data_IF_235577214511
#
_entry.id   IF_235577214511
#
_cell.length_a   1.000
_cell.length_b   1.000
_cell.length_c   1.000
_cell.angle_alpha   90.00
_cell.angle_beta   90.00
_cell.angle_gamma   90.00
#
_symmetry.space_group_name_H-M   'P 1'
#
loop_
_entity.id
_entity.type
_entity.pdbx_description
1 polymer ?
#
# COMPACT_ATOMS: atom_id res chain seq x y z
N UNK A 1 18.86 -2.92 -25.72
CA UNK A 1 18.26 -3.09 -23.96
C UNK A 1 17.07 -1.90 -23.86
N UNK A 2 15.74 -2.74 -24.12
CA UNK A 2 14.55 -1.46 -23.45
C UNK A 2 14.58 -0.86 -22.29
N UNK A 3 13.83 -0.37 -22.05
CA UNK A 3 13.47 0.41 -21.01
C UNK A 3 13.35 -0.33 -19.85
N UNK A 4 13.08 -0.16 -18.56
CA UNK A 4 12.36 -0.82 -17.29
C UNK A 4 11.40 0.04 -16.95
N UNK A 5 10.06 0.06 -16.86
CA UNK A 5 9.16 0.82 -16.50
C UNK A 5 9.05 0.71 -15.04
N UNK A 6 8.76 1.75 -13.97
CA UNK A 6 8.70 1.67 -12.43
C UNK A 6 7.90 2.88 -12.22
N UNK A 7 6.13 2.55 -11.85
CA UNK A 7 5.21 3.19 -11.25
C UNK A 7 5.50 3.07 -9.65
N UNK A 8 5.61 4.62 -9.67
CA UNK A 8 5.48 4.98 -7.85
C UNK A 8 3.93 5.23 -7.80
N UNK A 9 3.52 5.25 -6.41
CA UNK A 9 2.70 5.54 -5.78
C UNK A 9 2.51 7.30 -4.98
N UNK A 10 2.23 7.98 -5.76
CA UNK A 10 2.20 9.58 -5.20
C UNK A 10 2.58 10.00 -4.28
N UNK A 11 3.67 10.88 -4.24
CA UNK A 11 3.47 11.27 -2.59
C UNK A 11 4.93 11.16 -1.47
N UNK A 12 4.82 10.84 -0.54
CA UNK A 12 5.41 10.33 0.35
C UNK A 12 6.34 8.50 0.05
N UNK A 13 5.15 7.80 -0.34
CA UNK A 13 5.84 6.64 -0.62
C UNK A 13 7.01 6.84 -1.67
N UNK A 14 6.67 7.70 -2.73
CA UNK A 14 7.65 7.68 -4.06
C UNK A 14 8.73 8.67 -3.37
N UNK A 15 9.11 9.57 -2.52
CA UNK A 15 9.87 10.21 -2.08
C UNK A 15 11.14 9.92 -1.66
N UNK A 16 10.29 8.27 -0.61
CA UNK A 16 11.40 7.56 0.14
C UNK A 16 11.83 6.19 -0.96
N UNK A 17 11.15 6.01 -1.87
CA UNK A 17 11.55 4.97 -2.91
C UNK A 17 12.74 5.52 -3.34
N UNK A 18 12.30 6.49 -3.91
CA UNK A 18 13.53 7.25 -4.60
C UNK A 18 15.10 7.51 -3.92
N UNK A 19 14.84 8.12 -2.63
CA UNK A 19 15.56 7.82 -1.45
C UNK A 19 16.22 6.47 -1.70
N UNK A 20 15.79 5.63 -1.50
CA UNK A 20 16.37 4.20 -1.12
C UNK A 20 17.37 4.29 -2.66
N UNK A 21 16.08 4.32 -3.76
CA UNK A 21 16.98 4.16 -4.90
C UNK A 21 18.07 4.33 -5.89
N UNK A 22 18.39 5.94 -5.11
CA UNK A 22 19.77 6.48 -5.04
C UNK A 22 20.61 6.39 -4.30
N UNK A 23 20.18 5.43 -3.02
CA UNK A 23 21.35 4.70 -2.59
C UNK A 23 22.19 3.17 -3.00
N UNK A 24 21.28 3.30 -3.92
CA UNK A 24 21.26 2.10 -4.42
C UNK A 24 21.81 1.94 -5.98
N UNK A 25 22.05 3.39 -6.31
CA UNK A 25 22.98 3.59 -7.47
C UNK A 25 21.79 3.92 -8.66
N UNK A 26 20.63 4.36 -8.19
CA UNK A 26 19.79 4.41 -9.64
C UNK A 26 18.89 5.42 -9.48
N UNK A 27 19.28 6.67 -10.02
CA UNK A 27 18.97 8.42 -9.81
C UNK A 27 17.93 8.68 -11.22
N UNK A 28 17.53 9.29 -10.96
CA UNK A 28 16.18 9.93 -12.26
C UNK A 28 16.56 11.65 -11.85
N UNK A 29 17.29 12.53 -12.36
CA UNK A 29 17.54 13.78 -12.25
C UNK A 29 16.21 14.37 -12.39
N UNK A 30 15.39 14.19 -13.57
CA UNK A 30 14.08 14.83 -14.16
C UNK A 30 13.13 14.45 -12.98
N UNK A 31 13.06 13.97 -11.59
CA UNK A 31 11.90 13.63 -10.32
C UNK A 31 12.41 14.93 -9.37
N UNK A 32 13.75 15.32 -10.06
CA UNK A 32 14.34 16.19 -9.06
C UNK A 32 13.47 17.35 -8.69
N UNK A 33 12.85 17.91 -9.83
CA UNK A 33 12.34 19.18 -10.36
C UNK A 33 10.75 18.96 -9.94
N UNK A 34 10.51 19.60 -9.05
CA UNK A 34 9.57 19.80 -8.77
C UNK A 34 8.00 20.91 -8.77
N UNK A 35 8.69 21.20 -10.20
CA UNK A 35 7.78 22.45 -11.01
C UNK A 35 7.24 21.68 -12.03
N UNK A 36 8.30 20.45 -12.37
CA UNK A 36 8.32 19.60 -13.91
C UNK A 36 6.19 19.35 -14.05
N UNK A 37 6.36 19.36 -14.93
CA UNK A 37 4.70 18.58 -15.83
C UNK A 37 5.16 17.24 -16.31
N UNK A 38 5.57 17.32 -16.36
CA UNK A 38 6.47 15.91 -16.76
C UNK A 38 5.54 14.82 -16.40
N UNK A 39 5.03 13.77 -17.14
CA UNK A 39 4.48 12.43 -17.01
C UNK A 39 5.17 11.08 -16.64
N UNK A 40 6.03 11.56 -17.51
CA UNK A 40 7.04 9.95 -17.56
C UNK A 40 8.97 10.72 -17.29
N UNK A 41 9.54 10.28 -16.57
CA UNK A 41 10.77 10.80 -16.20
C UNK A 41 11.86 9.75 -16.82
N UNK A 42 12.57 10.07 -17.38
CA UNK A 42 13.64 8.93 -17.87
C UNK A 42 14.93 9.22 -17.50
N UNK A 43 15.69 8.41 -17.15
CA UNK A 43 17.41 8.22 -17.13
C UNK A 43 17.54 7.22 -18.14
N UNK A 44 18.43 7.60 -18.84
CA UNK A 44 18.67 7.43 -19.94
C UNK A 44 20.15 6.33 -19.97
N UNK A 45 20.51 6.83 -18.89
CA UNK A 45 21.54 5.75 -18.83
C UNK A 45 21.94 4.01 -18.12
N UNK A 46 20.97 4.31 -17.14
CA UNK A 46 20.15 3.12 -17.17
C UNK A 46 19.36 2.25 -17.64
N UNK A 47 18.48 3.08 -18.64
CA UNK A 47 17.72 2.61 -19.51
C UNK A 47 15.94 2.55 -18.93
N UNK A 48 15.63 3.46 -17.34
CA UNK A 48 14.74 3.45 -16.68
C UNK A 48 13.95 4.51 -16.86
N UNK A 49 12.63 4.17 -16.54
CA UNK A 49 11.43 5.30 -17.03
C UNK A 49 10.50 5.22 -15.40
N UNK A 50 10.50 6.42 -14.99
CA UNK A 50 9.53 6.31 -13.69
C UNK A 50 8.64 7.06 -13.79
N UNK A 51 7.23 7.00 -13.50
CA UNK A 51 5.87 7.82 -13.50
C UNK A 51 5.05 7.64 -12.20
N UNK A 52 4.39 8.72 -11.77
CA UNK A 52 3.72 8.55 -10.37
C UNK A 52 2.53 8.40 -10.81
N UNK A 53 1.75 7.86 -10.23
CA UNK A 53 0.54 7.12 -10.38
C UNK A 53 -0.25 7.24 -8.65
N UNK A 54 -1.61 7.27 -8.98
CA UNK A 54 -2.42 7.16 -7.11
C UNK A 54 -2.05 5.34 -7.20
N UNK A 55 -2.02 5.74 -5.52
CA UNK A 55 -1.63 3.69 -4.89
C UNK A 55 -2.40 3.19 -5.67
N UNK A 56 -4.09 3.10 -5.90
CA UNK A 56 -4.41 1.99 -6.18
C UNK A 56 -5.05 2.08 -7.91
N UNK A 57 -4.06 2.73 -8.60
CA UNK A 57 -4.34 2.69 -9.80
C UNK A 57 -2.37 1.90 -10.18
N UNK A 58 -1.44 1.62 -9.72
CA UNK A 58 -0.26 1.23 -9.12
C UNK A 58 -0.35 -0.47 -9.76
N UNK A 59 -0.80 -1.31 -9.45
CA UNK A 59 -1.06 -2.76 -8.90
C UNK A 59 -1.59 -3.07 -10.73
N UNK A 60 -3.01 -2.27 -11.19
CA UNK A 60 -3.35 -2.34 -12.72
C UNK A 60 -2.33 -2.02 -13.64
N UNK A 61 -1.27 -0.81 -13.59
CA UNK A 61 -0.42 -0.35 -14.13
C UNK A 61 1.12 -1.52 -14.51
N UNK A 62 1.25 -2.46 -13.08
CA UNK A 62 1.76 -3.16 -13.24
C UNK A 62 1.15 -4.49 -13.83
N UNK A 63 0.19 -5.09 -13.44
CA UNK A 63 -0.52 -6.37 -14.37
C UNK A 63 -0.31 -6.34 -15.64
N UNK A 64 -0.93 -5.06 -16.60
CA UNK A 64 -1.04 -4.82 -17.61
C UNK A 64 0.07 -4.52 -18.32
N UNK A 65 1.36 -4.62 -17.41
CA UNK A 65 2.90 -4.49 -18.13
C UNK A 65 2.95 -3.24 -18.59
N UNK A 66 1.99 -1.85 -18.42
CA UNK A 66 2.30 -0.84 -18.71
C UNK A 66 3.63 -0.34 -17.72
N UNK A 67 3.53 -0.99 -16.56
CA UNK A 67 4.51 -0.64 -15.63
C UNK A 67 5.65 -2.55 -15.56
N UNK A 68 6.70 -2.26 -15.14
CA UNK A 68 7.80 -3.81 -15.25
C UNK A 68 7.45 -3.62 -13.82
N UNK A 69 7.70 -2.83 -12.75
CA UNK A 69 7.84 -2.36 -11.46
C UNK A 69 6.85 -1.52 -10.92
N UNK A 70 6.51 -1.79 -9.73
CA UNK A 70 5.91 -1.06 -8.88
C UNK A 70 5.96 -0.60 -7.58
N UNK A 71 5.79 0.55 -6.81
CA UNK A 71 6.18 0.69 -5.17
C UNK A 71 4.64 0.89 -4.61
N UNK A 72 4.37 0.23 -3.92
CA UNK A 72 2.90 0.54 -2.96
C UNK A 72 2.48 0.13 -2.17
N UNK A 73 1.79 0.50 -1.12
CA UNK A 73 1.59 0.02 -0.26
C UNK A 73 0.73 -1.32 0.39
N UNK A 74 1.42 -2.18 1.17
CA UNK A 74 0.38 -4.17 1.41
C UNK A 74 -1.02 -3.52 1.64
N UNK A 75 -1.18 -2.34 1.76
CA UNK A 75 -2.98 -2.20 1.85
C UNK A 75 -3.60 -2.36 0.31
N UNK A 76 -2.82 -1.60 -0.33
CA UNK A 76 -3.25 -1.43 -1.73
C UNK A 76 -3.28 -2.91 -2.71
N UNK A 77 -1.94 -3.61 -2.01
CA UNK A 77 -1.84 -5.34 -2.79
C UNK A 77 -3.08 -5.99 -2.35
N UNK A 78 -3.15 -6.22 -1.07
CA UNK A 78 -4.63 -6.76 -0.33
C UNK A 78 -5.90 -6.40 -1.09
N UNK A 79 -6.25 -5.11 -1.13
CA UNK A 79 -7.37 -4.43 -1.28
C UNK A 79 -7.84 -4.71 -2.74
N UNK A 80 -7.10 -4.34 -4.14
CA UNK A 80 -6.78 -4.87 -5.29
C UNK A 80 -6.91 -6.02 -5.82
N UNK A 81 -6.09 -7.04 -4.98
CA UNK A 81 -5.87 -7.99 -5.44
C UNK A 81 -5.64 -8.57 -6.69
N UNK A 82 -5.06 -8.01 -7.15
CA UNK A 82 -4.60 -8.06 -8.84
C UNK A 82 -3.05 -9.30 -8.62
N UNK A 83 -2.53 -9.87 -9.90
CA UNK A 83 -2.07 -10.84 -10.06
C UNK A 83 -0.90 -10.58 -10.35
N UNK A 84 0.40 -9.88 -9.55
CA UNK A 84 1.65 -9.55 -9.06
C UNK A 84 2.58 -10.48 -8.46
N UNK A 85 3.92 -10.55 -9.02
CA UNK A 85 5.03 -10.81 -7.80
C UNK A 85 5.24 -9.70 -7.11
N UNK A 86 4.62 -10.20 -5.50
CA UNK A 86 5.59 -9.14 -4.15
C UNK A 86 6.50 -9.45 -4.12
N UNK A 87 7.89 -8.86 -4.47
CA UNK A 87 9.07 -9.22 -4.49
C UNK A 87 10.10 -8.76 -3.17
N UNK A 88 9.61 -7.40 -2.62
CA UNK A 88 10.47 -7.08 -1.53
C UNK A 88 9.42 -6.28 -0.58
N UNK A 89 9.60 -6.01 0.33
CA UNK A 89 9.54 -5.54 1.75
C UNK A 89 10.36 -4.19 1.75
N UNK A 90 9.76 -3.25 1.70
CA UNK A 90 10.83 -1.97 1.42
C UNK A 90 11.36 -1.76 2.60
N UNK A 91 10.53 -1.91 4.06
CA UNK A 91 11.54 -1.69 5.27
C UNK A 91 10.32 -0.31 5.96
N UNK A 92 9.86 0.59 4.72
CA UNK A 92 9.46 2.03 5.34
C UNK A 92 7.80 1.85 5.13
N UNK A 93 7.32 3.08 5.64
CA UNK A 93 5.74 3.33 5.07
C UNK A 93 5.07 2.15 6.54
N UNK A 94 5.71 1.86 7.65
CA UNK A 94 5.12 0.93 8.47
C UNK A 94 3.93 1.31 9.58
N UNK A 95 3.08 0.75 9.21
CA UNK A 95 1.56 0.99 9.71
C UNK A 95 0.98 -0.67 9.91
N UNK A 96 -0.19 -0.34 10.62
CA UNK A 96 -1.31 -1.58 10.47
C UNK A 96 -2.57 -1.41 10.25
N UNK A 97 -3.09 -2.78 9.75
CA UNK A 97 -4.46 -2.58 9.38
C UNK A 97 -5.56 -2.72 10.57
N UNK A 98 -6.49 -2.47 10.96
CA UNK A 98 -6.95 -2.42 12.32
C UNK A 98 -8.77 -2.23 12.30
N UNK A 99 -9.28 -3.34 13.38
CA UNK A 99 -10.86 -2.58 13.28
C UNK A 99 -10.83 -1.38 14.25
N UNK A 100 -11.21 -0.50 14.24
CA UNK A 100 -11.19 0.53 15.21
C UNK A 100 -12.90 0.67 15.58
N UNK A 101 -13.26 1.13 17.06
CA UNK A 101 -14.51 2.08 17.63
C UNK A 101 -13.89 2.34 18.83
N UNK A 102 -15.42 3.05 19.24
CA UNK A 102 -15.87 3.20 20.27
C UNK A 102 -15.48 2.18 21.63
N UNK A 103 -15.33 2.11 22.56
CA UNK A 103 -14.81 0.94 23.44
C UNK A 103 -15.62 -0.39 23.84
N UNK A 104 -17.05 0.25 23.44
CA UNK A 104 -18.21 -0.03 24.12
C UNK A 104 -18.67 -0.63 22.23
N UNK A 105 -18.00 -1.09 21.70
CA UNK A 105 -17.98 -2.05 20.24
C UNK A 105 -17.52 -3.31 20.83
N UNK A 106 -16.40 -3.12 21.42
CA UNK A 106 -15.82 -4.46 21.87
C UNK A 106 -16.74 -5.70 21.90
N UNK A 107 -17.86 -5.44 22.82
CA UNK A 107 -18.76 -6.52 23.23
C UNK A 107 -19.48 -7.52 22.43
N UNK A 108 -20.05 -6.05 21.22
CA UNK A 108 -20.63 -6.64 20.12
C UNK A 108 -19.90 -6.82 19.29
N UNK A 109 -18.39 -6.92 19.02
CA UNK A 109 -17.40 -7.67 18.18
C UNK A 109 -17.51 -9.28 18.60
N UNK A 110 -17.13 -9.38 19.86
CA UNK A 110 -17.12 -10.86 20.91
C UNK A 110 -18.25 -11.88 20.40
N UNK A 111 -19.56 -10.79 20.85
CA UNK A 111 -20.63 -11.43 20.71
C UNK A 111 -21.21 -12.05 19.12
N UNK A 112 -20.37 -12.14 18.11
CA UNK A 112 -20.63 -11.99 17.04
C UNK A 112 -21.81 -11.39 16.59
N UNK A 113 -22.68 -10.82 16.97
CA UNK A 113 -23.57 -9.99 16.34
C UNK A 113 -23.28 -9.22 15.02
N UNK A 114 -24.72 -8.75 13.98
CA UNK A 114 -24.61 -8.84 13.39
C UNK A 114 -24.26 -6.81 12.99
N UNK A 115 -22.76 -6.70 12.78
CA UNK A 115 -22.60 -5.67 13.02
C UNK A 115 -22.50 -4.45 11.55
N UNK A 116 -22.44 -3.21 11.61
CA UNK A 116 -22.14 -2.76 10.25
C UNK A 116 -20.82 -2.10 10.33
N UNK A 117 -19.99 -2.39 9.69
CA UNK A 117 -18.43 -2.09 9.43
C UNK A 117 -17.95 -1.24 7.93
N UNK A 118 -17.91 0.21 8.38
CA UNK A 118 -17.55 1.18 7.46
C UNK A 118 -15.73 1.24 7.22
N UNK A 119 -15.64 1.14 5.90
CA UNK A 119 -14.20 0.78 5.23
C UNK A 119 -13.87 1.33 3.96
N UNK A 120 -12.75 2.00 3.69
CA UNK A 120 -12.27 1.94 2.54
C UNK A 120 -11.33 0.67 1.92
N UNK A 121 -11.64 -0.70 2.49
CA UNK A 121 -10.76 -1.44 2.57
C UNK A 121 -11.93 -2.53 2.55
N UNK A 122 -13.12 -2.50 1.55
CA UNK A 122 -13.88 -3.83 1.70
C UNK A 122 -13.64 -5.10 1.35
N UNK A 123 -12.66 -5.40 0.53
CA UNK A 123 -12.03 -6.61 0.40
C UNK A 123 -10.50 -7.87 1.53
N UNK A 124 -10.41 -6.22 1.78
CA UNK A 124 -9.91 -6.89 3.45
C UNK A 124 -10.60 -7.05 4.38
N UNK A 125 -11.67 -6.32 4.76
CA UNK A 125 -12.19 -5.99 5.56
C UNK A 125 -13.45 -7.44 5.56
N UNK A 126 -13.32 -7.67 4.52
CA UNK A 126 -14.12 -9.35 3.96
C UNK A 126 -13.45 -10.56 4.19
N UNK A 127 -12.29 -10.30 4.10
CA UNK A 127 -11.20 -11.82 4.26
C UNK A 127 -11.19 -11.66 5.75
N UNK A 128 -11.02 -10.34 6.27
CA UNK A 128 -10.59 -10.67 8.11
C UNK A 128 -12.37 -11.13 8.35
N UNK A 129 -13.58 -10.23 8.33
CA UNK A 129 -14.36 -10.95 8.83
C UNK A 129 -15.02 -12.22 8.39
N UNK A 130 -15.34 -12.42 6.97
CA UNK A 130 -15.96 -13.52 6.49
C UNK A 130 -15.16 -14.91 6.83
N UNK A 131 -14.02 -14.88 6.31
CA UNK A 131 -12.76 -16.13 6.04
C UNK A 131 -12.04 -15.98 7.35
N UNK A 132 -11.68 -14.91 8.38
CA UNK A 132 -10.76 -15.71 9.41
C UNK A 132 -11.42 -15.71 10.46
N UNK A 133 -12.44 -14.67 10.81
CA UNK A 133 -12.72 -15.04 12.08
C UNK A 133 -14.45 -15.43 11.65
N UNK A 134 -14.88 -15.78 10.33
CA UNK A 134 -15.89 -16.48 9.98
C UNK A 134 -17.89 -16.01 11.14
N UNK A 135 -17.27 -14.21 10.73
CA UNK A 135 -17.98 -13.15 11.48
C UNK A 135 -19.32 -12.53 10.05
N UNK A 136 -20.38 -12.76 10.22
CA UNK A 136 -21.17 -12.14 8.91
C UNK A 136 -21.47 -10.32 9.56
N UNK A 137 -20.93 -9.45 8.55
CA UNK A 137 -21.37 -8.07 8.85
C UNK A 137 -21.39 -7.33 7.63
N UNK A 138 -22.40 -6.55 7.58
CA UNK A 138 -22.28 -5.52 6.73
C UNK A 138 -21.24 -4.44 6.39
N UNK A 139 -20.69 -4.59 5.20
CA UNK A 139 -19.81 -3.77 4.70
C UNK A 139 -20.41 -2.52 3.99
N UNK A 140 -20.12 -1.60 4.73
CA UNK A 140 -19.79 0.33 4.28
C UNK A 140 -18.81 0.65 3.46
N UNK A 141 -19.04 0.77 2.47
CA UNK A 141 -17.28 1.40 1.35
C UNK A 141 -17.70 2.96 1.63
N UNK A 142 -16.92 3.35 2.24
CA UNK A 142 -16.25 4.96 2.24
C UNK A 142 -15.08 5.18 1.54
N UNK A 143 -14.98 6.31 1.13
CA UNK A 143 -13.62 6.90 0.08
C UNK A 143 -12.87 7.89 1.17
N UNK A 144 -13.43 8.25 2.24
CA UNK A 144 -12.04 9.14 3.77
C UNK A 144 -12.83 8.79 4.83
N UNK A 145 -12.51 10.12 5.72
CA UNK A 145 -13.02 10.15 6.62
C UNK A 145 -13.41 9.36 7.53
N UNK A 146 -13.39 7.86 7.42
CA UNK A 146 -13.78 6.90 7.75
C UNK A 146 -14.26 6.71 9.40
N UNK A 147 -12.90 7.72 10.30
CA UNK A 147 -13.43 7.40 11.26
C UNK A 147 -15.20 8.08 11.79
N UNK A 148 -15.19 9.15 11.14
CA UNK A 148 -16.49 9.46 11.35
C UNK A 148 -17.61 8.77 11.52
N UNK A 149 -17.86 7.60 10.25
CA UNK A 149 -18.76 6.63 10.57
C UNK A 149 -19.39 6.25 11.73
N UNK A 150 -18.85 5.51 13.25
CA UNK A 150 -18.84 5.39 13.98
C UNK A 150 -19.35 6.57 14.88
N UNK A 151 -18.69 7.85 14.45
CA UNK A 151 -19.60 8.90 15.40
C UNK A 151 -20.48 9.32 15.31
N UNK A 152 -21.05 9.13 13.95
CA UNK A 152 -22.41 9.41 12.94
C UNK A 152 -23.37 8.59 13.31
N UNK A 153 -23.14 7.94 13.94
CA UNK A 153 -23.94 6.14 13.87
C UNK A 153 -23.96 5.19 12.89
N UNK A 154 -23.21 5.49 11.80
CA UNK A 154 -23.39 4.88 10.19
C UNK A 154 -23.01 3.21 10.53
N UNK A 155 -21.96 3.33 11.23
CA UNK A 155 -21.29 1.86 11.86
C UNK A 155 -20.96 1.70 12.78
N UNK A 156 -20.97 0.60 13.92
CA UNK A 156 -20.51 0.08 14.63
C UNK A 156 -19.14 0.37 14.81
N UNK A 157 -18.04 -0.77 13.59
CA UNK A 157 -17.01 0.06 13.84
C UNK A 157 -16.47 0.11 12.48
N UNK A 158 -14.98 0.56 12.15
CA UNK A 158 -14.69 0.65 11.06
C UNK A 158 -13.14 -0.11 11.01
N UNK A 159 -12.98 -0.49 9.52
CA UNK A 159 -11.66 -1.36 9.44
C UNK A 159 -10.95 -0.19 8.25
N UNK A 160 -9.57 0.04 9.41
CA UNK A 160 -8.89 1.59 8.51
C UNK A 160 -7.21 1.17 8.83
N UNK A 161 -6.26 2.04 8.02
CA UNK A 161 -5.04 2.25 8.66
C UNK A 161 -4.69 2.65 9.72
N UNK A 162 -3.66 2.33 10.22
CA UNK A 162 -3.50 2.50 11.83
C UNK A 162 -1.76 3.17 11.93
N UNK A 163 -1.41 4.42 11.61
CA UNK A 163 0.05 4.52 11.69
C UNK A 163 0.33 4.87 13.38
N UNK A 164 -0.10 6.22 13.64
CA UNK A 164 0.49 6.82 15.03
C UNK A 164 -0.79 6.17 16.39
N UNK A 165 -2.33 6.76 15.97
CA UNK A 165 -3.26 6.38 16.02
C UNK A 165 -4.21 7.55 17.06
N UNK A 166 -3.18 8.97 16.62
CA UNK A 166 -3.40 9.63 17.09
C UNK A 166 -5.26 10.37 16.44
N UNK A 167 -5.42 10.12 15.32
CA UNK A 167 -6.98 10.49 15.00
C UNK A 167 -7.96 10.20 15.49
N UNK A 168 -7.78 8.86 15.62
CA UNK A 168 -8.45 7.55 16.33
C UNK A 168 -8.93 8.28 17.52
N UNK A 169 -8.14 8.61 18.69
CA UNK A 169 -8.06 9.00 20.12
C UNK A 169 -8.38 10.55 19.98
N UNK A 170 -8.23 11.33 19.46
CA UNK A 170 -8.87 12.62 19.27
C UNK A 170 -10.91 12.62 18.91
N UNK A 171 -10.67 11.34 18.72
CA UNK A 171 -12.05 10.96 17.99
C UNK A 171 -13.06 9.97 19.07
N UNK A 172 -12.02 9.51 20.52
CA UNK A 172 -12.67 9.05 21.16
C UNK A 172 -12.77 7.38 20.87
N UNK A 173 -12.03 7.39 19.61
CA UNK A 173 -12.16 5.95 19.48
C UNK A 173 -10.88 5.21 19.46
N UNK A 174 -10.89 3.61 19.39
CA UNK A 174 -9.73 3.07 19.84
C UNK A 174 -9.18 1.60 18.91
N UNK A 175 -7.98 1.28 18.92
CA UNK A 175 -7.95 0.04 18.19
C UNK A 175 -8.36 -1.47 18.79
N UNK A 176 -9.37 -1.86 18.63
CA UNK A 176 -10.24 -3.08 18.84
C UNK A 176 -9.31 -4.48 18.35
N UNK A 177 -9.20 -4.71 17.14
CA UNK A 177 -8.28 -5.73 16.68
C UNK A 177 -7.52 -5.52 15.96
N UNK A 178 -6.27 -5.88 15.72
CA UNK A 178 -5.15 -5.96 14.91
C UNK A 178 -5.60 -6.81 13.38
N UNK A 179 -5.50 -6.30 12.26
CA UNK A 179 -5.86 -7.12 11.05
C UNK A 179 -4.59 -7.78 10.82
N UNK A 180 -3.84 -6.76 9.86
CA UNK A 180 -2.49 -7.29 9.63
C UNK A 180 -1.44 -6.49 9.44
N UNK A 181 -0.23 -6.45 9.60
CA UNK A 181 0.85 -5.21 9.82
C UNK A 181 1.40 -4.80 8.25
N UNK A 182 1.39 -3.90 8.25
CA UNK A 182 1.32 -2.93 6.18
C UNK A 182 2.74 -2.25 6.66
N UNK A 183 3.33 -2.37 5.24
CA UNK A 183 4.57 -1.55 4.77
C UNK A 183 4.55 -1.19 3.46
N UNK A 184 5.38 -0.59 2.99
CA UNK A 184 5.87 -0.06 1.23
C UNK A 184 6.20 -1.68 0.78
N UNK A 185 6.41 -2.03 -0.27
CA UNK A 185 6.27 -3.41 -1.20
C UNK A 185 6.37 -2.94 -2.36
N UNK A 186 7.38 -3.45 -3.15
CA UNK A 186 7.77 -3.51 -4.55
C UNK A 186 7.20 -4.81 -5.05
N UNK A 187 6.78 -4.85 -5.99
CA UNK A 187 6.06 -5.47 -6.76
C UNK A 187 6.31 -5.56 -8.21
N UNK A 188 6.25 -6.36 -9.41
CA UNK A 188 6.31 -6.88 -10.19
C UNK A 188 5.76 -7.92 -11.28
N UNK A 189 5.70 -6.95 -12.72
CA UNK A 189 4.84 -7.77 -13.83
C UNK A 189 5.14 -9.47 -13.95
N UNK A 190 4.27 -10.42 -13.71
CA UNK A 190 4.86 -11.49 -13.99
C UNK A 190 5.27 -11.99 -15.18
N UNK A 191 5.49 -11.35 -16.50
CA UNK A 191 5.81 -11.77 -18.07
C UNK A 191 7.25 -10.33 -18.04
N UNK A 192 7.69 -9.59 -17.06
CA UNK A 192 8.80 -8.52 -17.21
C UNK A 192 9.57 -9.45 -16.09
N UNK A 193 9.34 -10.34 -15.27
CA UNK A 193 9.96 -10.81 -14.15
C UNK A 193 10.61 -12.01 -14.46
N UNK A 194 10.17 -12.30 -16.21
CA UNK A 194 10.71 -13.50 -16.77
C UNK A 194 11.56 -13.08 -17.86
N UNK A 195 10.96 -11.54 -18.65
CA UNK A 195 11.83 -11.19 -19.91
C UNK A 195 12.81 -10.43 -19.33
N UNK A 196 13.27 -9.68 -18.20
CA UNK A 196 14.14 -8.56 -17.24
C UNK A 196 14.63 -8.89 -16.11
N UNK A 197 14.74 -10.66 -16.00
CA UNK A 197 15.16 -11.55 -14.90
C UNK A 197 16.00 -11.06 -14.29
N UNK A 198 17.40 -11.23 -15.50
CA UNK A 198 18.57 -10.56 -14.19
C UNK A 198 18.82 -8.83 -13.87
N UNK A 199 17.81 -8.12 -14.82
CA UNK A 199 18.45 -6.37 -14.37
C UNK A 199 17.21 -6.44 -13.26
N UNK A 200 16.11 -7.13 -13.19
CA UNK A 200 15.24 -6.85 -11.93
C UNK A 200 15.72 -8.11 -10.47
N UNK A 201 16.52 -9.01 -10.54
CA UNK A 201 17.19 -9.27 -9.90
C UNK A 201 17.89 -8.54 -9.09
N UNK A 202 18.68 -8.35 -9.98
CA UNK A 202 20.06 -7.08 -9.48
C UNK A 202 19.48 -6.18 -8.81
N UNK A 203 18.40 -5.21 -9.76
CA UNK A 203 17.86 -4.26 -9.19
C UNK A 203 17.33 -4.69 -7.26
N UNK A 204 17.02 -5.81 -7.13
CA UNK A 204 15.95 -6.29 -5.84
C UNK A 204 17.38 -6.80 -5.33
N UNK A 205 18.51 -7.30 -5.66
CA UNK A 205 19.86 -7.09 -4.86
C UNK A 205 20.31 -6.03 -4.20
N UNK A 206 20.44 -4.65 -5.16
CA UNK A 206 21.05 -4.03 -4.55
C UNK A 206 19.88 -3.19 -3.82
N UNK A 207 19.06 -3.12 -4.04
CA UNK A 207 18.10 -2.32 -3.08
C UNK A 207 17.83 -3.91 -1.47
N UNK A 208 18.36 -4.63 -1.16
CA UNK A 208 18.48 -5.74 -0.06
C UNK A 208 19.38 -4.84 0.89
N UNK A 209 20.78 -4.56 -0.14
CA UNK A 209 22.11 -4.33 0.19
C UNK A 209 21.78 -2.51 0.76
N UNK A 210 20.97 -2.09 0.07
CA UNK A 210 20.51 -0.43 0.78
C UNK A 210 19.95 -0.92 2.64
N UNK A 211 18.83 -2.20 2.67
CA UNK A 211 18.27 -2.28 3.40
C UNK A 211 19.27 -2.75 4.95
N UNK A 212 19.72 -3.26 3.92
CA UNK A 212 20.88 -4.24 5.59
C UNK A 212 21.82 -3.40 6.16
N UNK A 213 22.09 -1.76 5.49
CA UNK A 213 23.06 -1.07 5.61
C UNK A 213 21.92 -0.02 6.86
N UNK A 214 21.10 0.02 6.21
CA UNK A 214 20.12 0.78 7.24
C UNK A 214 19.43 0.12 8.81
N UNK A 215 19.75 -1.16 9.06
CA UNK A 215 19.50 -1.33 10.07
C UNK A 215 20.67 -2.20 11.24
#
# INVERSE_FOLDING_TARGET
>A
MRYLTVALTKGRLANKTMEMFEKAGITCEEMKDKDSRKLIFTNEELKMKFFLAKGPDVPTYVEYGAADIGVVGKDTILEEGRKLYEVMDLGFGKCKMCVCGPESAREVLENNQLIRVATKYPNIAKDYFFNRKHQTVDLIKLNGSIELAPIVGLSEVIVDIVETGSTLKENGLKVLEEVCPLSARMVVNQVSMKMENERIRKLIEDLRRVLQEEM
#
